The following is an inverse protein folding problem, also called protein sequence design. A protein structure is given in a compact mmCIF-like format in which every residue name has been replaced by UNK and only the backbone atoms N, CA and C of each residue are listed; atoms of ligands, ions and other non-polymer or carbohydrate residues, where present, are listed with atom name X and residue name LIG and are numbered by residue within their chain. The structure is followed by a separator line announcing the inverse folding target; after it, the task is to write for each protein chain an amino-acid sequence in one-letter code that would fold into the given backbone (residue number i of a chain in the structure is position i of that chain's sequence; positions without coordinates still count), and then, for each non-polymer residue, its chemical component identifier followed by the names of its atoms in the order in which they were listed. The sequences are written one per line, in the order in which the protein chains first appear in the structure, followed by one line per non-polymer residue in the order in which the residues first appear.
data_IF_190919534961
#
_entry.id   IF_190919534961
#
_cell.length_a   1.000
_cell.length_b   1.000
_cell.length_c   1.000
_cell.angle_alpha   90.00
_cell.angle_beta   90.00
_cell.angle_gamma   90.00
#
_symmetry.space_group_name_H-M   'P 1'
#
loop_
_entity.id
_entity.type
_entity.pdbx_description
1 polymer ?
#
# COMPACT_ATOMS: atom_id res chain seq x y z
N UNK A 1 2.39 19.06 10.38
CA UNK A 1 3.69 19.34 9.64
C UNK A 1 4.82 19.40 10.43
N UNK A 2 4.92 19.72 11.82
CA UNK A 2 6.32 20.10 12.38
C UNK A 2 7.64 19.01 12.06
N UNK A 3 7.11 17.40 12.02
CA UNK A 3 8.26 16.73 11.50
C UNK A 3 8.81 16.56 10.19
N UNK A 4 8.04 17.10 9.16
CA UNK A 4 8.71 17.46 7.94
C UNK A 4 9.32 18.89 8.36
N UNK A 5 9.11 20.32 8.84
CA UNK A 5 9.73 20.94 9.13
C UNK A 5 10.78 21.13 9.70
N UNK A 6 11.24 20.16 10.77
CA UNK A 6 12.32 19.79 11.53
C UNK A 6 13.26 19.49 10.56
N UNK A 7 13.37 18.60 9.25
CA UNK A 7 14.27 18.08 8.12
C UNK A 7 14.74 19.48 8.15
N UNK A 8 16.06 19.98 8.38
CA UNK A 8 16.59 21.09 6.97
C UNK A 8 16.39 21.09 5.62
N UNK A 9 16.70 19.77 5.04
CA UNK A 9 16.49 19.61 3.85
C UNK A 9 15.21 20.01 3.02
N UNK A 10 13.97 19.58 3.99
CA UNK A 10 12.72 19.27 3.63
C UNK A 10 12.55 18.13 2.32
N UNK A 11 13.14 17.08 2.90
CA UNK A 11 13.25 15.52 2.46
C UNK A 11 12.96 14.32 3.19
N UNK A 12 11.38 14.67 3.63
CA UNK A 12 11.13 13.52 4.72
C UNK A 12 9.86 13.23 4.16
N UNK A 13 9.47 11.63 3.98
CA UNK A 13 8.00 11.33 3.09
C UNK A 13 7.15 10.49 4.23
N UNK A 14 5.87 10.24 4.06
CA UNK A 14 5.35 9.97 5.32
C UNK A 14 4.91 8.81 4.79
N UNK A 15 4.59 7.44 5.89
CA UNK A 15 3.97 6.27 5.51
C UNK A 15 2.45 6.20 6.53
N UNK A 16 1.64 5.48 5.86
CA UNK A 16 0.32 4.78 6.26
C UNK A 16 0.34 3.25 6.23
N UNK A 17 0.23 2.34 7.09
CA UNK A 17 0.23 1.05 6.79
C UNK A 17 -0.93 0.80 7.35
N UNK A 18 -1.98 0.64 5.95
CA UNK A 18 -3.12 0.55 5.59
C UNK A 18 -3.53 -1.24 5.71
N UNK A 19 -3.96 -0.83 7.65
CA UNK A 19 -5.04 -2.58 7.74
C UNK A 19 -6.23 -2.23 8.48
N UNK A 20 -7.16 -3.08 9.11
CA UNK A 20 -8.29 -3.20 9.09
C UNK A 20 -8.72 -1.78 9.86
N UNK A 21 -8.05 -1.40 10.54
CA UNK A 21 -8.58 0.31 11.22
C UNK A 21 -8.00 1.62 10.46
N UNK A 22 -6.79 1.37 9.16
CA UNK A 22 -6.95 2.51 8.28
C UNK A 22 -7.70 2.11 7.13
N UNK A 23 -8.05 0.94 6.45
CA UNK A 23 -8.74 0.94 5.54
C UNK A 23 -9.57 -0.07 5.64
N UNK A 24 -10.85 0.01 6.97
CA UNK A 24 -11.73 -1.10 6.97
C UNK A 24 -12.77 -0.94 5.95
N UNK A 25 -13.16 0.56 5.18
CA UNK A 25 -13.95 0.88 3.87
C UNK A 25 -13.54 1.78 3.57
N UNK A 26 -14.07 2.05 2.12
CA UNK A 26 -13.71 2.96 1.06
C UNK A 26 -13.24 4.61 1.54
N UNK A 27 -14.45 4.33 2.39
CA UNK A 27 -14.87 5.99 3.02
C UNK A 27 -13.19 5.88 4.24
N UNK A 28 -13.13 4.83 4.76
CA UNK A 28 -11.81 5.25 5.75
C UNK A 28 -10.71 5.25 4.75
N UNK A 29 -10.48 4.88 3.81
CA UNK A 29 -9.28 4.49 2.90
C UNK A 29 -9.15 6.09 2.75
N UNK A 30 -10.29 6.61 1.56
CA UNK A 30 -10.07 7.84 0.93
C UNK A 30 -9.94 9.05 1.85
N UNK A 31 -10.93 9.09 2.91
CA UNK A 31 -10.66 10.10 4.06
C UNK A 31 -9.01 9.90 4.76
N UNK A 32 -8.51 9.20 4.57
CA UNK A 32 -6.86 8.61 5.47
C UNK A 32 -5.86 9.66 4.47
N UNK A 33 -5.78 8.98 3.23
CA UNK A 33 -5.74 9.54 1.87
C UNK A 33 -5.60 11.32 1.90
N UNK A 34 -6.84 11.29 1.34
CA UNK A 34 -7.02 12.57 1.48
C UNK A 34 -6.61 13.77 3.08
N UNK A 35 -6.46 13.34 4.36
CA UNK A 35 -6.09 13.98 5.33
C UNK A 35 -5.33 14.47 5.05
N UNK A 36 -4.14 12.86 4.96
CA UNK A 36 -2.68 13.16 4.70
C UNK A 36 -2.09 14.77 3.36
N UNK A 37 -2.96 14.12 2.78
CA UNK A 37 -2.33 15.27 1.27
C UNK A 37 -2.51 16.37 1.66
N UNK A 38 -3.95 16.75 2.49
CA UNK A 38 -3.82 17.97 2.95
C UNK A 38 -3.50 18.71 4.08
N UNK A 39 -2.21 17.56 4.48
CA UNK A 39 -1.40 18.59 5.43
C UNK A 39 -0.64 18.78 4.55
N UNK A 40 -0.11 18.65 2.91
CA UNK A 40 0.71 19.43 1.99
C UNK A 40 2.38 18.70 2.42
N UNK A 41 2.34 17.29 2.60
CA UNK A 41 3.12 16.93 2.52
C UNK A 41 3.10 15.20 1.85
N UNK A 42 4.76 14.84 1.36
CA UNK A 42 4.64 13.49 0.56
C UNK A 42 4.31 11.98 1.30
N UNK A 43 2.86 11.52 0.40
CA UNK A 43 2.90 10.54 1.21
C UNK A 43 2.97 9.13 0.18
N UNK A 44 3.17 8.21 1.08
CA UNK A 44 3.64 6.24 0.21
C UNK A 44 2.29 5.66 1.04
N UNK A 45 1.56 4.77 0.75
CA UNK A 45 1.00 3.72 1.58
C UNK A 45 1.88 2.43 1.55
N UNK A 46 2.72 2.15 2.82
CA UNK A 46 3.98 2.06 3.11
C UNK A 46 3.30 0.52 3.09
N UNK A 47 2.00 -0.28 3.21
CA UNK A 47 2.03 -1.58 4.01
C UNK A 47 0.36 -1.47 3.13
N UNK A 48 0.03 -2.69 2.92
CA UNK A 48 -1.28 -2.89 2.81
C UNK A 48 -1.68 -4.31 2.85
N UNK A 49 -2.87 -5.25 2.82
CA UNK A 49 -2.73 -6.33 2.74
C UNK A 49 -4.53 -6.57 2.16
N UNK A 50 -5.32 -7.68 1.58
CA UNK A 50 -6.53 -8.32 1.44
C UNK A 50 -7.18 -7.84 3.27
N UNK A 51 -6.13 -8.81 3.98
CA UNK A 51 -6.67 -8.79 5.73
C UNK A 51 -5.33 -8.62 6.55
N UNK A 52 -5.50 -8.50 8.03
CA UNK A 52 -4.28 -8.43 8.68
C UNK A 52 -4.91 -9.75 9.94
N UNK A 53 -5.90 -9.41 10.37
CA UNK A 53 -6.17 -10.49 12.20
C UNK A 53 -7.61 -11.00 11.72
N UNK A 54 -7.66 -11.32 10.45
CA UNK A 54 -8.85 -11.94 9.98
C UNK A 54 -9.57 -11.34 9.52
N UNK A 55 -9.73 -9.80 9.87
CA UNK A 55 -10.51 -9.02 9.59
C UNK A 55 -10.57 -8.33 8.13
N UNK A 56 -11.68 -8.12 6.87
CA UNK A 56 -11.20 -7.25 5.63
C UNK A 56 -10.67 -6.15 5.86
N UNK A 57 -9.70 -5.72 4.90
CA UNK A 57 -9.00 -4.61 4.51
C UNK A 57 -9.44 -4.22 2.91
N UNK A 58 -9.99 -2.76 2.92
CA UNK A 58 -10.37 -2.63 1.29
C UNK A 58 -9.09 -1.78 0.52
N UNK A 59 -8.32 -3.08 -0.02
CA UNK A 59 -6.96 -2.82 -0.75
C UNK A 59 -7.49 -2.54 -1.76
N UNK A 60 -8.49 -2.93 -2.65
CA UNK A 60 -8.87 -2.14 -3.90
C UNK A 60 -9.71 -0.87 -3.90
N UNK A 61 -9.86 -0.22 -3.15
CA UNK A 61 -10.01 0.97 -2.78
C UNK A 61 -8.62 1.37 -2.46
N UNK A 62 -7.72 1.36 -1.91
CA UNK A 62 -5.82 1.49 -1.76
C UNK A 62 -5.44 1.76 -3.31
N UNK A 63 -5.61 0.84 -4.01
CA UNK A 63 -4.77 0.72 -5.31
C UNK A 63 -5.59 1.70 -5.97
N UNK A 64 -6.81 1.49 -6.58
CA UNK A 64 -7.69 2.36 -7.07
C UNK A 64 -7.28 4.05 -7.03
N UNK A 65 -7.59 4.47 -5.65
CA UNK A 65 -7.90 5.79 -5.30
C UNK A 65 -6.02 6.24 -4.96
N UNK A 66 -5.15 5.41 -4.71
CA UNK A 66 -3.37 5.66 -4.67
C UNK A 66 -3.26 5.91 -6.70
N UNK A 67 -3.61 5.28 -7.30
CA UNK A 67 -3.43 5.78 -8.75
C UNK A 67 -3.93 7.30 -8.63
N UNK A 68 -5.85 7.39 -8.80
CA UNK A 68 -6.20 8.61 -8.43
C UNK A 68 -5.34 10.20 -7.90
N UNK A 69 -5.25 9.33 -7.09
CA UNK A 69 -4.18 10.58 -6.32
C UNK A 69 -2.22 10.61 -6.11
N UNK A 70 -1.92 10.01 -7.67
CA UNK A 70 -0.73 9.80 -7.27
C UNK A 70 0.26 9.75 -6.06
N UNK A 71 -0.34 8.66 -5.27
CA UNK A 71 0.09 7.81 -4.29
C UNK A 71 0.47 7.03 -4.23
N UNK A 72 2.29 6.46 -4.14
CA UNK A 72 2.89 5.20 -4.18
C UNK A 72 2.71 4.42 -3.06
N UNK A 73 2.39 2.91 -3.31
CA UNK A 73 2.04 1.99 -2.47
C UNK A 73 2.77 0.91 -2.35
N UNK A 74 3.26 -0.08 -1.35
CA UNK A 74 4.11 -1.48 -0.99
C UNK A 74 2.57 -2.51 -0.41
N UNK A 75 2.70 -3.47 -1.18
CA UNK A 75 1.63 -4.22 -0.57
C UNK A 75 2.58 -5.10 -0.09
N UNK A 76 2.02 -5.48 1.14
CA UNK A 76 2.56 -6.83 2.07
C UNK A 76 2.17 -7.65 2.31
N UNK A 77 3.04 -8.95 2.19
CA UNK A 77 4.20 -9.25 1.63
C UNK A 77 4.38 -10.39 0.44
N UNK A 78 5.65 -10.47 -0.05
CA UNK A 78 6.23 -11.06 -0.75
C UNK A 78 5.82 -12.77 -0.30
N UNK A 79 6.75 -13.03 0.44
CA UNK A 79 6.44 -14.68 1.01
C UNK A 79 7.24 -14.44 2.92
N UNK A 80 6.92 -15.36 3.69
CA UNK A 80 7.77 -15.68 4.72
C UNK A 80 7.10 -15.11 5.75
N UNK A 81 5.89 -15.09 5.65
CA UNK A 81 4.08 -14.92 7.32
C UNK A 81 4.62 -15.48 8.02
N UNK A 82 4.24 -15.36 8.89
CA UNK A 82 4.15 -16.19 10.14
C UNK A 82 2.72 -17.01 10.17
N UNK A 83 2.31 -17.88 11.36
CA UNK A 83 1.11 -18.91 10.72
C UNK A 83 -0.11 -18.08 10.67
N UNK A 84 -0.22 -16.65 11.65
CA UNK A 84 -1.22 -16.33 11.35
C UNK A 84 -1.62 -14.71 10.45
N UNK A 85 -0.76 -14.40 9.64
CA UNK A 85 -0.34 -13.58 8.74
C UNK A 85 -0.56 -14.27 7.49
N UNK A 86 0.05 -15.76 7.07
CA UNK A 86 0.36 -16.80 6.24
C UNK A 86 -0.75 -15.95 4.82
N UNK A 87 -1.72 -15.70 5.29
CA UNK A 87 -2.58 -15.26 3.96
C UNK A 87 -2.12 -13.77 3.42
N UNK A 88 -1.33 -13.19 3.85
CA UNK A 88 -0.76 -11.83 3.30
C UNK A 88 0.54 -12.11 2.21
N UNK A 89 1.00 -13.44 1.82
CA UNK A 89 1.65 -13.72 1.26
C UNK A 89 1.51 -13.78 -0.09
N UNK A 90 1.77 -12.95 -1.37
CA UNK A 90 2.23 -12.49 -2.44
C UNK A 90 2.37 -13.83 -3.46
N UNK A 91 3.56 -14.75 -2.37
CA UNK A 91 4.05 -15.89 -3.31
C UNK A 91 4.02 -17.37 -2.52
N UNK A 92 3.72 -18.22 -3.09
CA UNK A 92 3.68 -19.96 -2.27
C UNK A 92 5.08 -20.00 -2.06
N UNK A 93 6.29 -19.03 -1.91
CA UNK A 93 7.40 -19.06 -2.00
C UNK A 93 8.21 -18.39 -2.33
N UNK A 94 9.80 -18.02 -1.98
CA UNK A 94 10.45 -16.88 -2.23
C UNK A 94 10.51 -16.78 -4.24
N UNK A 95 10.63 -18.07 -5.29
CA UNK A 95 10.56 -18.20 -6.22
C UNK A 95 9.17 -18.62 -6.75
N UNK A 96 8.33 -18.97 -6.12
CA UNK A 96 6.73 -19.87 -6.00
C UNK A 96 6.16 -18.94 -7.15
N UNK A 97 5.07 -19.77 -7.67
CA UNK A 97 3.81 -18.78 -8.13
C UNK A 97 3.12 -18.30 -7.20
N UNK A 98 2.54 -16.71 -8.00
CA UNK A 98 1.68 -15.71 -7.33
C UNK A 98 0.38 -16.50 -6.67
N UNK A 99 0.30 -15.91 -5.14
CA UNK A 99 -1.53 -16.53 -4.53
C UNK A 99 -1.91 -15.93 -5.83
N UNK A 100 -3.75 -15.99 -4.88
CA UNK A 100 -4.45 -15.37 -5.11
C UNK A 100 -3.90 -13.69 -4.98
N UNK A 101 -3.85 -13.48 -3.60
CA UNK A 101 -3.63 -11.61 -3.74
C UNK A 101 -2.24 -11.52 -4.30
N UNK A 102 -1.36 -12.02 -4.69
CA UNK A 102 -0.14 -11.58 -5.56
C UNK A 102 -0.83 -11.37 -6.77
N UNK A 103 -1.45 -12.58 -7.29
CA UNK A 103 -1.91 -11.85 -9.00
C UNK A 103 -2.77 -10.65 -9.12
N UNK A 104 -3.69 -10.37 -7.78
CA UNK A 104 -4.68 -9.34 -7.77
C UNK A 104 -4.01 -8.04 -7.31
N UNK A 105 -2.56 -7.93 -6.57
CA UNK A 105 -1.63 -7.04 -6.78
C UNK A 105 -0.98 -6.66 -7.75
N UNK A 106 -0.80 -8.23 -8.52
CA UNK A 106 0.56 -7.95 -9.78
C UNK A 106 -0.46 -7.25 -10.94
N UNK A 107 -1.64 -8.00 -11.18
CA UNK A 107 -2.16 -8.14 -12.49
C UNK A 107 -3.45 -7.70 -13.23
N UNK A 108 -4.03 -6.95 -11.76
CA UNK A 108 -5.43 -6.41 -12.06
C UNK A 108 -5.10 -4.71 -12.52
N UNK A 109 -6.24 -4.77 -12.98
CA UNK A 109 -6.12 -2.66 -12.99
C UNK A 109 -5.51 -1.97 -12.28
N UNK A 110 -4.83 -1.02 -12.46
CA UNK A 110 -4.46 -0.34 -11.37
C UNK A 110 -3.22 -0.88 -10.81
N UNK A 111 -3.30 -2.45 -10.87
CA UNK A 111 -1.71 -3.06 -10.28
C UNK A 111 -0.53 -2.99 -11.17
N UNK A 112 0.75 -3.46 -10.44
CA UNK A 112 1.76 -3.18 -10.58
C UNK A 112 2.37 -3.69 -12.49
N UNK A 113 1.89 -4.48 -12.62
CA UNK A 113 2.05 -4.56 -14.87
C UNK A 113 1.62 -3.51 -15.05
N UNK A 114 0.23 -2.60 -14.53
CA UNK A 114 -0.75 -1.94 -15.50
C UNK A 114 0.07 -0.45 -15.30
N UNK A 115 0.82 -0.47 -13.83
CA UNK A 115 1.19 1.12 -13.84
C UNK A 115 2.32 1.56 -12.89
N UNK A 116 2.93 0.33 -12.56
CA UNK A 116 4.42 0.85 -12.27
C UNK A 116 5.73 1.23 -13.47
N UNK A 117 6.43 2.04 -13.20
CA UNK A 117 7.49 2.48 -14.32
C UNK A 117 8.47 2.19 -13.12
N UNK A 118 9.72 2.13 -14.27
CA UNK A 118 11.53 1.67 -13.33
C UNK A 118 11.23 3.73 -13.44
N UNK A 119 11.99 3.20 -11.53
CA UNK A 119 13.06 4.60 -11.94
C UNK A 119 13.72 5.10 -12.98
N UNK A 120 13.59 6.38 -13.43
CA UNK A 120 14.46 6.74 -14.89
C UNK A 120 16.06 6.89 -14.69
N UNK A 121 16.32 6.54 -13.32
CA UNK A 121 17.94 6.22 -12.96
C UNK A 121 18.22 4.90 -12.97
N UNK A 122 17.39 3.97 -13.76
CA UNK A 122 17.53 2.92 -14.04
C UNK A 122 17.99 2.25 -15.25
#
# INVERSE_FOLDING_TARGET
RSIFEADPQRNTIFSIHMYEVAAKDADTVRRNIDNSLAIGVPLIIGEFSDAQTGKPVDYKTIISYCRERSVGWLAWSWYGNNADTANMDLAYGPAGQLTKLGREIVENDGGIRSTAWAASTL
#
